data_IF_200915301267
#
_entry.id   IF_200915301267
#
_cell.length_a   1.000
_cell.length_b   1.000
_cell.length_c   1.000
_cell.angle_alpha   90.00
_cell.angle_beta   90.00
_cell.angle_gamma   90.00
#
_symmetry.space_group_name_H-M   'P 1'
#
loop_
_entity.id
_entity.type
_entity.pdbx_description
1 polymer ?
#
# COMPACT_ATOMS: atom_id res chain seq x y z
N UNK A 1 -27.69 17.72 -4.65
CA UNK A 1 -26.04 17.57 -4.50
C UNK A 1 -25.56 16.74 -4.97
N UNK A 2 -25.98 15.03 -5.31
CA UNK A 2 -25.44 14.31 -6.00
C UNK A 2 -25.02 14.24 -7.78
N UNK A 3 -25.66 14.84 -8.32
CA UNK A 3 -25.59 15.31 -9.67
C UNK A 3 -24.36 16.90 -9.48
N UNK A 4 -24.22 17.51 -8.48
CA UNK A 4 -23.44 18.58 -8.87
C UNK A 4 -21.71 18.28 -8.64
N UNK A 5 -21.80 16.76 -7.38
CA UNK A 5 -20.66 16.16 -7.39
C UNK A 5 -20.44 15.13 -8.64
N UNK A 6 -21.28 14.71 -9.21
CA UNK A 6 -20.93 13.95 -10.41
C UNK A 6 -20.36 14.73 -11.96
N UNK A 7 -21.49 15.52 -11.99
CA UNK A 7 -20.56 17.05 -12.62
C UNK A 7 -19.28 17.72 -12.62
N UNK A 8 -18.87 18.01 -11.43
CA UNK A 8 -17.86 18.05 -10.61
C UNK A 8 -16.58 17.16 -11.12
N UNK A 9 -16.37 15.69 -10.35
CA UNK A 9 -15.88 14.47 -11.09
C UNK A 9 -16.09 14.40 -12.23
N UNK A 10 -16.77 14.29 -13.08
CA UNK A 10 -16.40 14.42 -14.58
C UNK A 10 -15.90 15.41 -15.43
N UNK A 11 -16.00 16.76 -15.07
CA UNK A 11 -15.15 17.96 -15.68
C UNK A 11 -13.95 18.01 -15.49
N UNK A 12 -13.60 17.30 -14.04
CA UNK A 12 -11.98 17.33 -13.32
C UNK A 12 -11.41 15.96 -13.81
N UNK A 13 -12.12 15.04 -14.90
CA UNK A 13 -11.17 13.60 -15.21
C UNK A 13 -11.35 14.24 -16.62
N UNK A 14 -11.89 14.65 -17.25
CA UNK A 14 -12.13 15.29 -18.83
C UNK A 14 -10.47 16.52 -19.04
N UNK A 15 -10.53 17.53 -17.53
CA UNK A 15 -9.78 18.09 -17.93
C UNK A 15 -7.97 17.82 -17.32
N UNK A 16 -8.38 16.37 -17.36
CA UNK A 16 -7.08 15.89 -17.06
C UNK A 16 -6.47 14.55 -18.40
N UNK A 17 -7.76 14.68 -19.53
CA UNK A 17 -7.50 13.94 -20.64
C UNK A 17 -7.77 13.03 -20.53
N UNK A 18 -8.79 11.83 -19.10
CA UNK A 18 -9.24 11.35 -18.86
C UNK A 18 -10.86 10.86 -19.49
N UNK A 19 -11.38 9.67 -19.38
CA UNK A 19 -13.23 9.60 -19.34
C UNK A 19 -13.46 10.30 -18.17
N UNK A 20 -14.82 11.19 -18.21
CA UNK A 20 -15.87 11.08 -17.14
C UNK A 20 -16.54 10.39 -16.69
N UNK A 21 -16.77 9.32 -17.37
CA UNK A 21 -17.62 8.41 -17.52
C UNK A 21 -17.12 7.22 -16.48
N UNK A 22 -18.22 6.07 -15.96
CA UNK A 22 -18.16 5.16 -15.39
C UNK A 22 -17.08 4.01 -15.96
N UNK A 23 -15.94 3.48 -15.83
CA UNK A 23 -15.57 1.92 -16.96
C UNK A 23 -17.07 1.44 -16.55
N UNK A 24 -16.17 0.44 -17.89
CA UNK A 24 -17.20 -0.71 -18.82
C UNK A 24 -16.57 -1.38 -18.94
N UNK A 25 -17.60 -2.97 -18.47
CA UNK A 25 -16.03 -3.96 -18.48
C UNK A 25 -16.12 -4.53 -20.10
N UNK A 26 -17.50 -4.80 -20.57
CA UNK A 26 -17.51 -5.31 -21.56
C UNK A 26 -16.31 -4.24 -23.17
N UNK A 27 -16.46 -3.53 -23.08
CA UNK A 27 -15.35 -2.84 -23.43
C UNK A 27 -14.01 -2.70 -22.90
N UNK A 28 -13.16 -3.68 -22.14
CA UNK A 28 -12.39 -3.76 -21.32
C UNK A 28 -12.21 -5.03 -21.75
N UNK A 29 -12.79 -5.95 -21.80
CA UNK A 29 -12.83 -7.42 -22.32
C UNK A 29 -12.57 -7.89 -23.47
N UNK A 30 -12.84 -6.64 -24.16
CA UNK A 30 -12.92 -7.02 -25.90
C UNK A 30 -11.79 -7.52 -26.74
N UNK A 31 -11.01 -7.42 -26.06
CA UNK A 31 -9.31 -8.12 -26.64
C UNK A 31 -9.14 -9.48 -25.64
N UNK A 32 -9.77 -9.51 -24.50
CA UNK A 32 -9.51 -10.20 -23.77
C UNK A 32 -9.73 -11.56 -23.52
N UNK A 33 -9.38 -12.56 -23.62
CA UNK A 33 -9.78 -13.91 -23.62
C UNK A 33 -10.03 -14.14 -22.09
N UNK A 34 -11.82 -14.53 -21.85
CA UNK A 34 -12.01 -15.11 -20.65
C UNK A 34 -12.14 -16.75 -20.52
N UNK A 35 -11.40 -17.57 -19.98
CA UNK A 35 -10.76 -19.06 -19.65
C UNK A 35 -12.57 -19.41 -19.45
N UNK A 36 -12.94 -19.26 -18.33
CA UNK A 36 -13.97 -19.34 -17.36
C UNK A 36 -14.61 -18.45 -16.36
N UNK A 37 -15.93 -18.76 -16.27
CA UNK A 37 -16.67 -17.92 -15.29
C UNK A 37 -17.30 -18.78 -14.17
N UNK A 38 -16.58 -18.24 -13.07
CA UNK A 38 -17.41 -18.87 -11.59
C UNK A 38 -18.54 -17.81 -10.73
N UNK A 39 -19.36 -18.50 -10.88
CA UNK A 39 -20.66 -18.34 -9.59
C UNK A 39 -19.96 -18.42 -8.26
N UNK A 40 -19.41 -17.18 -7.78
CA UNK A 40 -19.14 -16.93 -6.39
C UNK A 40 -20.54 -16.75 -4.98
N UNK A 41 -21.71 -17.45 -5.56
CA UNK A 41 -22.64 -16.87 -4.84
C UNK A 41 -23.52 -15.22 -4.59
N UNK A 42 -24.02 -15.06 -3.19
CA UNK A 42 -23.75 -13.89 -2.98
C UNK A 42 -22.97 -13.40 -1.62
N UNK A 43 -22.25 -13.08 -1.96
CA UNK A 43 -21.38 -11.83 -0.75
C UNK A 43 -21.91 -10.72 -1.03
N UNK A 44 -21.15 -10.16 0.35
CA UNK A 44 -20.84 -8.85 0.54
C UNK A 44 -19.91 -8.07 -0.17
N UNK A 45 -20.10 -7.03 -0.62
CA UNK A 45 -19.18 -6.04 -1.94
C UNK A 45 -19.07 -4.75 -1.25
N UNK A 46 -17.45 -4.84 -0.72
CA UNK A 46 -17.12 -3.26 -0.27
C UNK A 46 -17.33 -2.33 -1.81
N UNK A 47 -18.16 -1.20 -1.36
CA UNK A 47 -18.54 -0.35 -2.16
C UNK A 47 -17.26 0.13 -3.17
N UNK A 48 -15.74 0.30 -2.06
CA UNK A 48 -15.02 0.51 -2.81
C UNK A 48 -14.24 0.00 -4.01
N UNK A 49 -14.65 -1.42 -3.97
CA UNK A 49 -14.28 -2.26 -5.01
C UNK A 49 -15.24 -1.83 -6.36
N UNK A 50 -16.37 -1.64 -5.96
CA UNK A 50 -17.02 -1.63 -7.43
C UNK A 50 -17.03 -0.31 -8.26
N UNK A 51 -16.20 -0.77 -9.15
CA UNK A 51 -15.69 0.46 -9.70
C UNK A 51 -15.85 0.85 -11.14
N UNK A 52 -17.28 0.28 -12.14
CA UNK A 52 -17.69 -0.21 -12.90
C UNK A 52 -18.64 -0.37 -13.83
N UNK A 53 -19.53 -0.42 -14.51
CA UNK A 53 -21.09 -1.11 -14.98
C UNK A 53 -19.94 -1.93 -15.81
N UNK A 54 -21.06 -2.92 -16.21
CA UNK A 54 -20.90 -3.99 -17.49
C UNK A 54 -21.10 -3.59 -18.68
N UNK A 55 -22.21 -2.55 -18.87
CA UNK A 55 -21.98 -1.94 -20.40
C UNK A 55 -22.49 -0.47 -20.84
N UNK A 56 -21.80 -0.12 -21.74
CA UNK A 56 -21.47 1.32 -22.23
C UNK A 56 -22.25 2.22 -22.12
N UNK A 57 -23.57 1.33 -21.98
CA UNK A 57 -25.02 2.67 -22.15
C UNK A 57 -25.00 3.00 -21.11
N UNK A 58 -24.82 2.26 -19.96
CA UNK A 58 -25.00 2.43 -18.35
C UNK A 58 -24.30 3.21 -17.99
N UNK A 59 -22.82 3.04 -17.98
CA UNK A 59 -21.56 4.06 -17.95
C UNK A 59 -21.81 5.41 -17.98
N UNK A 60 -22.72 5.86 -19.29
CA UNK A 60 -22.79 7.12 -19.27
C UNK A 60 -24.19 7.85 -18.37
N UNK A 61 -24.90 6.97 -17.78
CA UNK A 61 -25.81 7.53 -16.59
C UNK A 61 -24.80 8.49 -15.76
N UNK A 62 -23.85 7.72 -15.35
CA UNK A 62 -22.94 7.96 -13.89
C UNK A 62 -21.55 8.66 -14.08
N UNK A 63 -21.07 9.36 -13.52
CA UNK A 63 -19.49 9.82 -13.34
C UNK A 63 -18.61 8.84 -12.92
N UNK A 64 -17.66 8.60 -12.89
CA UNK A 64 -16.61 7.68 -12.56
C UNK A 64 -16.61 7.69 -11.38
N UNK A 65 -17.21 8.33 -10.36
CA UNK A 65 -17.02 8.14 -8.81
C UNK A 65 -18.98 7.55 -8.99
N UNK A 66 -19.60 7.39 -9.81
CA UNK A 66 -21.02 6.68 -9.91
C UNK A 66 -22.10 7.88 -9.32
N UNK A 67 -21.45 9.01 -9.15
CA UNK A 67 -22.64 9.92 -8.89
C UNK A 67 -23.37 10.09 -10.63
N UNK A 68 -24.58 10.87 -10.53
CA UNK A 68 -25.50 10.80 -11.74
C UNK A 68 -25.26 12.10 -12.29
N UNK A 69 -25.48 11.75 -13.56
CA UNK A 69 -25.14 12.84 -14.53
C UNK A 69 -26.13 13.60 -15.22
N UNK A 70 -27.31 12.40 -15.02
CA UNK A 70 -28.70 12.90 -15.85
C UNK A 70 -29.57 14.07 -15.47
N UNK A 71 -29.96 14.33 -15.90
CA UNK A 71 -30.96 15.52 -16.01
C UNK A 71 -32.11 15.41 -14.86
N UNK A 72 -32.16 16.73 -13.78
CA UNK A 72 -32.89 16.16 -12.30
C UNK A 72 -35.14 15.91 -12.85
N UNK A 73 -35.13 16.10 -14.48
CA UNK A 73 -36.29 15.63 -15.10
C UNK A 73 -36.37 14.23 -15.83
N UNK A 74 -35.82 13.70 -15.45
CA UNK A 74 -34.94 11.81 -16.27
C UNK A 74 -36.01 11.15 -15.17
N UNK A 75 -36.41 10.14 -16.06
CA UNK A 75 -37.08 8.76 -15.52
C UNK A 75 -36.10 8.43 -14.31
N UNK A 76 -34.65 8.34 -15.16
CA UNK A 76 -34.00 8.23 -13.97
C UNK A 76 -33.68 8.94 -12.55
N UNK A 77 -33.92 10.30 -12.49
CA UNK A 77 -33.62 11.00 -11.45
C UNK A 77 -34.60 10.73 -10.19
N UNK A 78 -36.00 10.35 -10.65
CA UNK A 78 -37.03 10.04 -10.13
C UNK A 78 -36.86 8.68 -9.49
N UNK A 79 -36.44 7.48 -10.16
CA UNK A 79 -35.71 6.47 -9.41
C UNK A 79 -34.94 6.26 -8.59
N UNK A 80 -33.98 7.13 -8.88
CA UNK A 80 -32.84 7.27 -7.82
C UNK A 80 -33.16 8.37 -6.67
N UNK A 81 -33.92 9.38 -6.65
CA UNK A 81 -34.76 9.81 -5.59
C UNK A 81 -35.41 9.13 -4.60
N UNK A 82 -36.38 8.16 -5.20
CA UNK A 82 -36.60 7.30 -4.42
C UNK A 82 -36.15 6.18 -3.78
N UNK A 83 -35.10 5.20 -4.54
CA UNK A 83 -34.06 4.66 -3.49
C UNK A 83 -33.62 5.60 -2.34
N UNK A 84 -33.18 7.03 -2.67
CA UNK A 84 -32.78 7.59 -1.66
C UNK A 84 -33.65 7.41 -0.33
N UNK A 85 -34.87 7.68 -0.19
CA UNK A 85 -35.92 7.25 0.48
C UNK A 85 -36.08 5.94 0.88
N UNK A 86 -36.14 5.09 0.27
CA UNK A 86 -35.94 3.79 0.77
C UNK A 86 -34.74 3.27 1.39
N UNK A 87 -33.89 3.97 1.05
CA UNK A 87 -32.46 3.98 1.74
C UNK A 87 -32.25 4.40 3.04
N UNK A 88 -32.52 5.97 3.38
CA UNK A 88 -33.04 6.56 4.42
C UNK A 88 -34.07 5.81 5.61
N UNK A 89 -35.05 5.36 4.77
CA UNK A 89 -36.38 4.69 5.88
C UNK A 89 -36.06 3.47 6.42
N UNK A 90 -35.51 2.28 5.40
CA UNK A 90 -35.07 1.01 5.76
C UNK A 90 -34.05 0.33 5.45
N UNK A 91 -33.41 0.83 4.69
CA UNK A 91 -31.81 0.59 4.02
C UNK A 91 -32.04 -0.37 2.86
N UNK A 92 -30.69 0.10 2.05
CA UNK A 92 -30.69 -1.34 0.62
C UNK A 92 -30.71 -2.30 0.87
N UNK A 93 -30.92 -3.00 0.60
CA UNK A 93 -30.54 -5.02 1.23
C UNK A 93 -30.37 -5.85 0.17
N UNK A 94 -31.40 -5.12 -1.07
CA UNK A 94 -31.36 -6.43 -2.15
C UNK A 94 -30.26 -6.85 -2.58
N UNK A 95 -30.00 -7.65 -3.06
CA UNK A 95 -28.64 -7.97 -3.64
C UNK A 95 -28.40 -7.37 -5.33
N UNK A 96 -27.55 -7.11 -5.44
CA UNK A 96 -26.56 -6.66 -7.22
C UNK A 96 -26.14 -7.75 -7.66
N UNK A 97 -26.08 -7.91 -8.93
CA UNK A 97 -25.56 -8.54 -10.16
C UNK A 97 -24.66 -7.81 -10.56
N UNK A 98 -23.08 -8.27 -9.89
CA UNK A 98 -21.85 -7.50 -10.73
C UNK A 98 -21.06 -8.92 -11.37
N UNK A 99 -20.27 -8.73 -12.13
CA UNK A 99 -19.16 -9.36 -12.69
C UNK A 99 -17.50 -8.97 -11.92
N UNK A 100 -17.14 -9.80 -10.97
CA UNK A 100 -16.21 -10.04 -10.98
C UNK A 100 -14.66 -9.77 -12.04
N UNK A 101 -13.89 -9.11 -12.06
CA UNK A 101 -12.50 -8.98 -13.03
C UNK A 101 -11.62 -8.43 -12.25
N UNK A 102 -10.03 -9.31 -12.31
CA UNK A 102 -9.65 -8.64 -11.93
C UNK A 102 -9.40 -8.35 -10.04
N UNK A 103 -10.46 -8.76 -9.69
CA UNK A 103 -10.68 -8.67 -8.46
C UNK A 103 -10.92 -7.09 -8.19
N UNK A 104 -12.23 -6.52 -9.45
CA UNK A 104 -12.83 -5.53 -8.92
C UNK A 104 -14.09 -5.66 -9.82
N UNK A 105 -15.29 -5.09 -9.17
CA UNK A 105 -16.51 -5.27 -9.43
C UNK A 105 -16.97 -4.06 -10.43
N UNK A 106 -17.81 -5.06 -11.38
CA UNK A 106 -18.34 -4.30 -12.22
C UNK A 106 -19.74 -4.39 -12.76
N UNK A 107 -21.13 -3.45 -12.28
CA UNK A 107 -22.71 -3.49 -12.17
C UNK A 107 -23.01 -4.28 -13.34
N UNK A 108 -23.74 -5.25 -13.54
CA UNK A 108 -24.70 -5.39 -14.20
C UNK A 108 -25.87 -5.33 -14.22
N UNK A 109 -26.76 -5.51 -12.87
CA UNK A 109 -27.81 -5.11 -12.65
C UNK A 109 -28.09 -4.36 -11.55
N UNK A 110 -28.41 -2.90 -10.72
CA UNK A 110 -28.20 -2.66 -9.94
C UNK A 110 -27.40 -1.28 -9.40
N UNK A 111 -27.24 -0.59 -10.97
CA UNK A 111 -26.07 0.60 -10.75
C UNK A 111 -26.61 2.03 -10.12
N UNK A 112 -28.05 1.99 -9.87
CA UNK A 112 -28.75 2.61 -9.17
C UNK A 112 -28.85 2.72 -7.56
N UNK A 113 -28.48 1.28 -7.00
CA UNK A 113 -28.39 1.12 -5.44
C UNK A 113 -27.13 1.68 -5.49
N UNK A 114 -26.20 1.23 -5.91
CA UNK A 114 -24.70 1.25 -5.99
C UNK A 114 -24.57 3.12 -5.33
N UNK A 115 -25.12 3.68 -6.41
CA UNK A 115 -24.55 5.26 -7.00
C UNK A 115 -25.51 5.82 -5.50
N UNK A 116 -26.44 5.36 -4.83
CA UNK A 116 -27.18 5.78 -3.81
C UNK A 116 -26.09 5.75 -2.56
N UNK A 117 -25.98 4.07 -2.47
CA UNK A 117 -24.95 3.77 -1.35
C UNK A 117 -23.99 4.60 -1.36
N UNK A 118 -23.21 4.83 -2.22
CA UNK A 118 -21.86 5.65 -2.07
C UNK A 118 -22.55 6.81 -1.80
N UNK A 119 -22.57 7.61 -2.28
CA UNK A 119 -23.80 8.98 -2.20
C UNK A 119 -23.89 9.10 -0.50
N UNK A 120 -24.53 8.04 0.10
CA UNK A 120 -24.40 7.88 1.65
C UNK A 120 -23.16 7.20 1.99
N UNK A 121 -22.12 7.00 1.57
CA UNK A 121 -20.96 6.17 2.12
C UNK A 121 -21.14 5.29 3.12
N UNK A 122 -22.28 4.59 2.27
CA UNK A 122 -22.25 3.15 3.23
C UNK A 122 -21.18 2.27 2.39
N UNK A 123 -20.40 1.41 3.34
CA UNK A 123 -19.33 0.16 3.29
C UNK A 123 -19.36 -0.66 2.55
N UNK A 124 -20.66 -1.42 2.67
CA UNK A 124 -20.91 -2.54 1.17
C UNK A 124 -22.24 -2.69 1.25
N UNK A 125 -22.50 -3.95 0.36
CA UNK A 125 -24.03 -3.91 -0.45
C UNK A 125 -23.95 -5.36 -0.93
N UNK A 126 -24.55 -6.48 -0.23
CA UNK A 126 -24.88 -8.09 -1.21
C UNK A 126 -24.77 -7.63 -2.73
N UNK A 127 -24.05 -8.63 -3.03
CA UNK A 127 -24.33 -8.80 -4.12
C UNK A 127 -23.72 -10.37 -5.04
N UNK A 128 -24.59 -10.26 -6.00
CA UNK A 128 -24.60 -12.18 -6.35
C UNK A 128 -23.33 -11.86 -7.55
N UNK A 129 -22.33 -12.58 -7.73
CA UNK A 129 -20.46 -12.24 -8.24
C UNK A 129 -20.67 -13.61 -9.32
N UNK A 130 -20.20 -12.91 -10.10
CA UNK A 130 -19.66 -13.68 -11.80
C UNK A 130 -18.25 -13.47 -11.32
N UNK A 131 -17.68 -14.46 -11.54
CA UNK A 131 -15.38 -14.22 -11.43
C UNK A 131 -15.83 -14.37 -12.74
N UNK A 132 -14.74 -13.40 -13.79
CA UNK A 132 -14.50 -14.03 -14.67
C UNK A 132 -12.93 -14.01 -14.96
N UNK A 133 -12.51 -15.26 -15.02
CA UNK A 133 -10.90 -15.53 -14.93
C UNK A 133 -10.56 -15.27 -16.37
N UNK A 134 -9.80 -14.42 -16.53
CA UNK A 134 -8.86 -14.33 -18.07
C UNK A 134 -7.77 -15.92 -18.36
N UNK A 135 -7.37 -15.55 -19.46
CA UNK A 135 -6.16 -16.64 -19.61
C UNK A 135 -5.00 -15.78 -19.21
N UNK A 136 -4.64 -16.91 -18.10
CA UNK A 136 -3.28 -16.67 -17.94
C UNK A 136 -1.85 -16.15 -18.40
N UNK A 137 -1.32 -15.05 -18.31
CA UNK A 137 -0.61 -14.65 -18.93
C UNK A 137 0.74 -14.03 -17.84
N UNK A 138 2.07 -14.92 -17.77
CA UNK A 138 3.14 -14.39 -16.91
C UNK A 138 3.74 -13.52 -17.06
N UNK A 139 3.75 -13.06 -18.05
CA UNK A 139 4.12 -11.66 -18.33
C UNK A 139 3.66 -10.35 -18.29
N UNK A 140 2.03 -10.23 -18.07
CA UNK A 140 1.30 -9.46 -17.46
C UNK A 140 1.38 -9.74 -16.18
N UNK A 141 1.98 -8.43 -15.82
CA UNK A 141 2.50 -8.31 -13.93
C UNK A 141 1.22 -8.32 -12.98
N UNK A 142 -0.13 -7.63 -13.95
CA UNK A 142 -1.52 -7.76 -13.04
C UNK A 142 -1.88 -9.01 -13.08
N UNK A 143 -2.23 -9.68 -14.38
CA UNK A 143 -2.98 -11.31 -14.28
C UNK A 143 -2.12 -12.29 -13.94
N UNK A 144 -0.48 -11.93 -13.47
CA UNK A 144 0.06 -12.69 -12.39
C UNK A 144 -0.19 -12.58 -11.28
N UNK A 145 -0.24 -11.47 -10.70
CA UNK A 145 -0.48 -10.81 -8.95
C UNK A 145 -2.45 -11.73 -8.95
N UNK A 146 -3.09 -11.50 -9.96
CA UNK A 146 -4.41 -11.54 -9.88
C UNK A 146 -4.47 -13.40 -10.25
N UNK A 147 -3.76 -14.37 -10.34
CA UNK A 147 -3.67 -15.46 -10.24
C UNK A 147 -3.14 -16.24 -9.23
N UNK A 148 -2.13 -14.93 -8.18
CA UNK A 148 -1.90 -15.14 -6.58
C UNK A 148 -2.95 -15.21 -5.89
N UNK A 149 -3.83 -13.86 -6.15
CA UNK A 149 -5.03 -13.51 -5.56
C UNK A 149 -5.95 -14.92 -5.58
N UNK A 150 -6.54 -15.41 -6.77
CA UNK A 150 -7.32 -16.47 -6.84
C UNK A 150 -6.59 -17.75 -5.81
N UNK A 151 -5.61 -17.95 -5.61
CA UNK A 151 -4.97 -19.31 -4.77
C UNK A 151 -4.86 -18.66 -3.00
N UNK A 152 -5.07 -17.27 -3.00
CA UNK A 152 -4.90 -16.69 -1.97
C UNK A 152 -6.49 -16.82 -0.90
N UNK A 153 -7.20 -16.45 -2.03
CA UNK A 153 -8.48 -16.39 -1.81
C UNK A 153 -9.64 -17.47 -1.85
N UNK A 154 -8.93 -18.69 -2.32
CA UNK A 154 -9.60 -20.23 -2.12
C UNK A 154 -8.94 -20.84 -0.88
N UNK A 155 -8.17 -20.17 -0.85
CA UNK A 155 -7.19 -20.55 0.89
C UNK A 155 -8.07 -20.02 2.12
N UNK A 156 -8.10 -18.55 1.76
CA UNK A 156 -8.37 -17.90 2.99
C UNK A 156 -9.64 -17.17 3.01
N UNK A 157 -10.61 -16.83 1.78
CA UNK A 157 -11.89 -16.30 1.27
C UNK A 157 -11.30 -14.45 1.68
N UNK A 158 -10.40 -14.43 1.77
CA UNK A 158 -9.94 -12.59 1.92
C UNK A 158 -10.14 -11.98 0.02
N UNK A 159 -10.82 -11.18 0.44
CA UNK A 159 -11.48 -10.59 -1.20
C UNK A 159 -11.00 -8.82 -0.75
N UNK A 160 -10.79 -8.29 0.46
CA UNK A 160 -10.97 -7.33 0.63
C UNK A 160 -9.13 -6.53 0.35
N UNK A 161 -8.61 -7.48 0.30
CA UNK A 161 -6.88 -7.05 0.15
C UNK A 161 -6.53 -7.40 -1.78
N UNK A 162 -5.51 -6.32 -1.82
CA UNK A 162 -4.82 -6.28 -3.46
C UNK A 162 -3.81 -6.00 -3.33
N UNK A 163 -2.41 -6.78 -3.62
CA UNK A 163 -0.94 -6.09 -3.67
C UNK A 163 -0.83 -5.43 -5.54
N UNK A 164 0.04 -4.86 -5.21
CA UNK A 164 0.46 -4.37 -7.08
C UNK A 164 2.13 -5.11 -7.42
N UNK A 165 2.27 -6.00 -6.29
CA UNK A 165 3.49 -6.82 -6.17
C UNK A 165 3.82 -8.16 -6.46
N UNK A 166 4.24 -8.75 -7.46
CA UNK A 166 4.31 -9.95 -7.01
C UNK A 166 4.99 -10.84 -5.85
N UNK A 167 4.58 -12.38 -5.67
CA UNK A 167 4.57 -12.61 -4.58
C UNK A 167 4.23 -12.32 -3.19
N UNK A 168 3.68 -10.87 -2.98
CA UNK A 168 3.24 -10.68 -1.88
C UNK A 168 2.05 -11.65 -1.21
N UNK A 169 0.81 -11.92 -2.36
CA UNK A 169 0.08 -13.13 -1.70
C UNK A 169 0.14 -14.06 -1.05
N UNK A 170 1.25 -14.60 -1.53
CA UNK A 170 2.04 -15.50 -1.13
C UNK A 170 2.83 -15.48 0.61
N UNK A 171 3.56 -14.31 0.78
CA UNK A 171 4.01 -13.82 1.27
C UNK A 171 3.21 -13.72 2.72
N UNK A 172 2.08 -12.87 2.22
CA UNK A 172 1.33 -12.60 3.49
C UNK A 172 0.44 -14.19 3.89
N UNK A 173 0.58 -15.20 2.88
CA UNK A 173 -0.34 -16.58 3.13
C UNK A 173 1.17 -17.16 3.81
N UNK A 174 1.93 -17.07 4.40
CA UNK A 174 2.85 -17.62 4.80
C UNK A 174 2.91 -16.87 6.19
N UNK A 175 2.87 -15.46 6.34
CA UNK A 175 2.37 -14.52 7.68
C UNK A 175 1.16 -15.24 8.24
N UNK A 176 -0.21 -15.90 7.40
CA UNK A 176 -1.01 -16.42 8.18
C UNK A 176 -1.54 -17.82 8.31
N UNK A 177 0.04 -18.57 7.57
CA UNK A 177 0.11 -19.63 8.14
C UNK A 177 0.48 -20.06 9.98
N UNK A 178 0.96 -18.98 10.45
CA UNK A 178 2.15 -19.17 11.62
C UNK A 178 1.19 -17.98 12.75
N UNK A 179 0.08 -17.70 11.94
CA UNK A 179 -0.89 -16.75 12.79
C UNK A 179 -1.64 -17.44 13.28
N UNK A 180 -1.59 -17.03 14.91
CA UNK A 180 -2.70 -17.75 16.21
C UNK A 180 -3.21 -16.90 16.70
N UNK A 181 -4.80 -16.97 16.28
CA UNK A 181 -5.38 -15.53 17.34
C UNK A 181 -5.49 -15.85 18.71
N UNK A 182 -5.84 -14.60 19.45
CA UNK A 182 -5.59 -14.89 20.49
C UNK A 182 -6.88 -16.25 21.33
N UNK A 183 -6.43 -17.16 22.74
CA UNK A 183 -6.85 -18.34 22.93
C UNK A 183 -8.45 -18.08 23.13
N UNK A 184 -8.89 -16.88 23.61
CA UNK A 184 -10.09 -16.77 23.68
C UNK A 184 -11.00 -16.48 22.27
N UNK A 185 -10.43 -17.03 21.27
CA UNK A 185 -11.18 -16.65 19.92
C UNK A 185 -11.25 -18.14 19.40
N UNK A 186 -10.58 -18.84 19.53
CA UNK A 186 -10.23 -20.54 19.32
C UNK A 186 -11.56 -20.73 18.12
N UNK A 187 -12.94 -20.50 18.30
CA UNK A 187 -14.15 -20.84 17.50
C UNK A 187 -14.14 -20.06 16.37
N UNK A 188 -13.36 -19.34 16.13
CA UNK A 188 -12.94 -18.24 14.75
C UNK A 188 -12.73 -18.47 13.89
N UNK A 189 -13.17 -18.59 12.86
CA UNK A 189 -11.97 -18.42 11.53
C UNK A 189 -10.91 -17.77 11.95
N UNK A 190 -9.94 -17.88 11.69
CA UNK A 190 -8.62 -17.40 12.01
C UNK A 190 -8.30 -16.04 10.65
N UNK A 191 -9.01 -16.44 9.39
CA UNK A 191 -8.94 -15.68 8.12
C UNK A 191 -9.85 -14.07 8.53
N UNK A 192 -10.96 -14.67 9.21
CA UNK A 192 -11.99 -13.78 9.63
C UNK A 192 -11.51 -12.39 10.68
N UNK A 193 -10.96 -13.41 11.22
CA UNK A 193 -10.21 -12.69 12.73
C UNK A 193 -9.21 -11.87 12.49
N UNK A 194 -8.11 -12.55 11.37
CA UNK A 194 -7.34 -11.35 10.73
C UNK A 194 -7.88 -10.22 9.85
N UNK A 195 -8.84 -10.40 9.23
CA UNK A 195 -9.35 -9.33 8.63
C UNK A 195 -10.02 -8.39 9.33
N UNK A 196 -11.14 -8.84 10.20
CA UNK A 196 -11.51 -7.92 11.03
C UNK A 196 -10.87 -7.03 12.38
N UNK A 197 -10.14 -7.69 12.53
CA UNK A 197 -9.37 -7.51 13.57
C UNK A 197 -8.09 -7.30 13.68
N UNK A 198 -6.94 -7.61 12.66
CA UNK A 198 -6.07 -6.94 12.18
C UNK A 198 -6.00 -5.94 11.00
N UNK A 199 -6.24 -6.56 9.77
CA UNK A 199 -6.54 -5.62 8.63
C UNK A 199 -7.22 -4.79 8.51
N UNK A 200 -8.46 -4.50 9.02
CA UNK A 200 -9.22 -3.73 8.64
C UNK A 200 -9.25 -2.22 9.71
N UNK A 201 -8.88 -2.57 11.05
CA UNK A 201 -8.33 -1.67 12.02
C UNK A 201 -7.04 -1.00 11.43
N UNK A 202 -5.76 -1.69 10.77
CA UNK A 202 -4.50 -1.14 10.41
C UNK A 202 -5.04 -0.10 9.26
N UNK A 203 -6.29 -0.74 8.77
CA UNK A 203 -6.65 0.25 7.26
C UNK A 203 -7.30 1.44 7.39
N UNK A 204 -8.08 0.97 8.52
CA UNK A 204 -8.52 2.58 8.93
C UNK A 204 -8.01 3.55 9.85
N UNK A 205 -6.67 3.22 10.43
CA UNK A 205 -5.79 4.19 10.81
C UNK A 205 -5.03 4.46 9.89
N UNK A 206 -4.49 3.75 9.14
CA UNK A 206 -3.35 4.05 7.75
C UNK A 206 -4.08 5.03 6.84
N UNK A 207 -5.74 5.08 6.66
CA UNK A 207 -6.16 5.83 6.23
C UNK A 207 -6.56 7.50 6.70
N UNK A 208 -6.85 7.35 7.84
CA UNK A 208 -7.37 8.65 8.79
C UNK A 208 -5.81 9.38 8.77
N UNK A 209 -4.75 8.65 8.89
CA UNK A 209 -3.02 9.16 8.64
C UNK A 209 -2.91 10.05 7.38
N UNK A 210 -3.56 9.48 6.23
CA UNK A 210 -3.07 9.90 4.85
C UNK A 210 -2.89 9.03 4.30
N UNK A 211 -2.47 7.84 4.44
CA UNK A 211 -2.05 6.70 3.41
C UNK A 211 -2.18 6.95 2.15
N UNK A 212 -3.56 7.27 1.55
CA UNK A 212 -4.27 7.18 0.31
C UNK A 212 -3.79 8.11 -0.53
N UNK A 213 -2.67 8.77 -0.14
CA UNK A 213 -2.37 9.82 -0.69
C UNK A 213 -0.51 9.02 -1.42
N UNK A 214 -0.28 8.22 -0.72
CA UNK A 214 0.86 7.45 -0.83
C UNK A 214 0.82 6.78 -2.66
N UNK A 215 1.87 6.45 -2.98
CA UNK A 215 1.42 5.68 -4.39
C UNK A 215 1.17 4.17 -4.65
N UNK A 216 1.55 3.59 -3.12
CA UNK A 216 1.02 2.40 -2.90
C UNK A 216 -0.20 1.81 -2.35
N UNK A 217 -0.60 0.47 -2.51
CA UNK A 217 -1.78 0.26 -2.06
C UNK A 217 -1.97 0.00 -0.85
N UNK A 218 -3.03 0.17 0.61
CA UNK A 218 -2.93 -0.30 1.97
C UNK A 218 -2.10 -1.87 2.10
N UNK A 219 -2.97 -2.45 1.21
CA UNK A 219 -2.23 -4.04 1.30
C UNK A 219 -0.71 -3.94 0.95
N UNK A 220 0.11 -3.10 0.31
CA UNK A 220 1.13 -3.29 0.24
C UNK A 220 2.08 -2.68 1.45
N UNK A 221 1.60 -1.55 1.87
CA UNK A 221 1.66 -1.17 3.13
C UNK A 221 1.80 -1.50 3.98
N UNK A 222 0.51 -2.00 4.65
CA UNK A 222 0.16 -3.53 5.49
C UNK A 222 1.35 -4.54 5.22
N UNK A 223 1.60 -5.04 4.48
CA UNK A 223 2.71 -5.94 4.28
C UNK A 223 4.17 -5.65 4.60
N UNK A 224 4.77 -4.07 4.21
CA UNK A 224 6.18 -3.58 4.65
C UNK A 224 5.35 -3.50 6.04
N UNK A 225 4.34 -3.29 6.78
CA UNK A 225 4.27 -2.73 8.24
C UNK A 225 4.60 -4.07 9.03
N UNK A 226 4.15 -5.18 8.33
CA UNK A 226 4.26 -6.51 9.38
C UNK A 226 5.41 -7.20 8.94
N UNK A 227 6.10 -6.58 7.66
CA UNK A 227 7.74 -7.17 7.84
C UNK A 227 9.14 -6.38 8.81
N UNK A 228 8.26 -5.26 9.15
CA UNK A 228 9.37 -4.21 10.22
C UNK A 228 8.55 -4.85 11.57
N UNK A 229 7.57 -4.61 11.98
CA UNK A 229 6.71 -4.16 13.02
C UNK A 229 6.65 -5.24 13.38
N UNK A 230 6.34 -6.55 12.46
CA UNK A 230 5.42 -8.05 13.05
C UNK A 230 3.47 -7.52 12.76
N UNK A 231 3.00 -8.41 13.14
CA UNK A 231 1.68 -8.38 13.28
C UNK A 231 0.66 -7.52 14.13
N UNK A 232 0.14 -6.72 13.67
CA UNK A 232 -0.85 -5.77 14.76
C UNK A 232 -1.89 -5.94 15.32
N UNK A 233 -1.94 -7.62 16.16
CA UNK A 233 -2.52 -7.73 16.47
C UNK A 233 -2.53 -7.56 18.39
N UNK A 234 -3.38 -7.23 18.88
CA UNK A 234 -4.05 -6.98 20.52
C UNK A 234 -2.80 -5.49 20.90
N UNK A 235 -3.04 -4.96 19.51
CA UNK A 235 -2.28 -3.56 19.50
C UNK A 235 -3.69 -2.54 20.10
N UNK A 236 -3.47 -1.50 20.93
CA UNK A 236 -4.99 -0.78 20.62
C UNK A 236 -4.60 0.28 19.89
N UNK A 237 -5.86 1.23 19.43
CA UNK A 237 -5.93 2.17 17.91
C UNK A 237 -4.64 3.11 18.48
N UNK A 238 -4.48 3.82 19.60
CA UNK A 238 -3.90 4.77 19.67
C UNK A 238 -2.44 4.69 19.28
N UNK A 239 -1.99 3.17 19.99
CA UNK A 239 -0.56 2.90 19.82
C UNK A 239 -0.25 2.38 18.16
N UNK A 240 -1.37 1.95 17.60
CA UNK A 240 -1.12 2.05 16.00
C UNK A 240 -1.22 3.17 15.41
N UNK A 241 -2.08 3.81 15.81
CA UNK A 241 -1.81 5.18 15.48
C UNK A 241 -0.60 6.24 15.77
N UNK A 242 0.09 6.01 17.15
CA UNK A 242 1.26 6.47 17.08
C UNK A 242 2.56 6.04 16.12
N UNK A 243 2.43 4.46 15.74
CA UNK A 243 3.23 3.43 14.95
C UNK A 243 3.10 3.74 13.53
N UNK A 244 2.09 4.27 13.16
CA UNK A 244 1.83 4.54 11.63
C UNK A 244 1.84 5.68 11.16
N UNK A 245 2.19 6.83 12.13
CA UNK A 245 2.34 8.55 12.02
C UNK A 245 3.61 8.42 11.49
N UNK A 246 4.38 7.39 12.15
CA UNK A 246 6.12 7.44 12.09
C UNK A 246 6.35 6.55 10.78
N UNK A 247 5.61 5.86 10.49
CA UNK A 247 6.14 4.75 9.16
C UNK A 247 5.28 4.84 7.81
N UNK A 248 4.29 6.12 7.63
CA UNK A 248 3.86 6.96 6.87
C UNK A 248 4.73 7.61 6.40
N UNK A 249 5.66 8.72 7.07
CA UNK A 249 6.57 9.29 6.85
C UNK A 249 7.77 8.93 6.45
N UNK A 250 8.22 7.45 6.53
CA UNK A 250 9.36 6.80 6.25
C UNK A 250 8.67 6.48 4.68
N UNK A 251 7.43 5.73 4.74
CA UNK A 251 6.81 5.59 2.86
C UNK A 251 6.77 6.00 2.16
N UNK A 252 6.71 7.68 2.82
CA UNK A 252 6.42 8.98 1.99
C UNK A 252 7.98 9.42 1.35
N UNK A 253 9.02 9.09 2.23
CA UNK A 253 10.05 9.23 1.70
C UNK A 253 11.05 8.19 0.96
N UNK A 254 10.72 6.92 1.24
CA UNK A 254 11.18 5.94 0.35
C UNK A 254 10.10 6.33 -1.50
N UNK A 255 9.27 6.90 -1.26
CA UNK A 255 8.53 6.80 -2.34
C UNK A 255 8.98 8.27 -3.10
N UNK A 256 9.72 8.49 -2.78
CA UNK A 256 10.39 10.18 -3.26
C UNK A 256 11.85 9.79 -3.84
N UNK A 257 12.67 8.69 -3.58
CA UNK A 257 13.68 8.25 -3.47
C UNK A 257 13.43 7.37 -4.45
N UNK A 258 12.55 6.87 -5.00
CA UNK A 258 12.37 5.59 -6.37
C UNK A 258 12.83 7.62 -7.80
N UNK A 259 13.07 8.37 -7.32
CA UNK A 259 13.20 9.00 -8.54
C UNK A 259 15.29 9.14 -8.49
N UNK A 260 15.56 8.77 -7.53
CA UNK A 260 16.77 8.84 -7.10
C UNK A 260 17.90 7.52 -8.21
N UNK A 261 18.38 8.36 -9.30
CA UNK A 261 18.81 7.65 -10.45
C UNK A 261 20.36 7.33 -10.13
N UNK A 262 20.35 6.33 -9.41
CA UNK A 262 21.81 5.73 -9.33
C UNK A 262 22.63 6.02 -10.02
N UNK A 263 23.65 7.10 -9.60
CA UNK A 263 24.41 7.84 -10.67
C UNK A 263 26.09 6.91 -10.15
N UNK A 264 26.19 6.41 -10.93
CA UNK A 264 27.42 5.39 -10.90
C UNK A 264 29.24 6.01 -11.42
N UNK A 265 28.55 7.72 -11.69
CA UNK A 265 29.90 8.45 -11.84
C UNK A 265 29.71 9.44 -11.08
N UNK A 266 31.11 9.51 -10.08
CA UNK A 266 30.90 11.16 -9.29
C UNK A 266 30.51 12.31 -9.95
N UNK A 267 29.67 13.10 -9.30
CA UNK A 267 28.92 14.59 -10.09
C UNK A 267 30.08 15.50 -9.92
N UNK A 268 30.59 15.89 -10.60
CA UNK A 268 32.15 16.92 -10.33
C UNK A 268 31.03 18.39 -10.04
N UNK A 269 29.96 18.37 -8.64
CA UNK A 269 29.28 19.60 -8.04
C UNK A 269 30.56 20.80 -8.09
N UNK A 270 30.22 21.72 -9.18
CA UNK A 270 30.18 22.87 -8.70
C UNK A 270 29.34 23.71 -7.62
N UNK A 271 29.67 24.46 -7.19
CA UNK A 271 29.28 25.21 -5.65
C UNK A 271 28.27 25.37 -5.26
N UNK A 272 26.98 25.26 -6.19
CA UNK A 272 25.93 24.91 -6.45
C UNK A 272 24.38 24.30 -5.54
N UNK A 273 25.30 23.20 -4.95
CA UNK A 273 24.14 22.28 -4.41
C UNK A 273 24.20 22.33 -2.54
N UNK A 274 25.36 22.92 -2.11
CA UNK A 274 25.71 23.36 -1.05
C UNK A 274 24.62 24.10 -0.39
N UNK A 275 24.56 25.03 -1.34
CA UNK A 275 23.37 26.46 -0.38
C UNK A 275 22.03 25.94 -0.64
N UNK A 276 21.48 25.31 -1.68
CA UNK A 276 20.37 24.51 -0.99
C UNK A 276 19.56 23.58 0.17
N UNK A 277 20.87 22.93 0.16
CA UNK A 277 20.92 21.87 1.58
C UNK A 277 21.22 22.32 3.10
N UNK A 278 21.62 23.38 2.72
CA UNK A 278 21.76 24.50 4.13
C UNK A 278 20.92 25.23 4.07
N UNK A 279 19.37 25.25 3.80
CA UNK A 279 18.19 25.65 4.26
C UNK A 279 17.75 25.28 5.46
N UNK A 280 17.51 23.65 5.02
CA UNK A 280 17.13 23.12 6.51
C UNK A 280 17.96 22.56 7.70
N UNK A 281 17.33 23.42 8.27
CA UNK A 281 17.85 23.28 9.85
C UNK A 281 19.62 22.62 9.94
N UNK A 282 20.31 23.70 10.31
CA UNK A 282 21.88 23.81 10.97
C UNK A 282 21.42 22.66 12.49
N UNK A 283 22.44 21.64 12.47
CA UNK A 283 22.13 21.05 13.28
C UNK A 283 23.33 21.73 14.46
N UNK A 284 22.61 21.96 15.68
CA UNK A 284 23.19 22.98 17.11
C UNK A 284 24.79 22.21 17.52
N UNK A 285 24.28 20.48 17.14
CA UNK A 285 26.05 19.78 17.62
C UNK A 285 26.14 19.01 16.07
N UNK A 286 27.42 18.60 15.49
CA UNK A 286 27.82 17.54 14.53
C UNK A 286 26.88 16.34 14.84
N UNK A 287 26.36 15.57 13.67
CA UNK A 287 26.23 14.52 13.85
C UNK A 287 26.99 13.88 13.31
N UNK A 288 27.00 12.77 14.88
CA UNK A 288 27.88 11.33 14.39
C UNK A 288 27.87 10.50 14.22
N UNK A 289 28.65 9.78 12.77
CA UNK A 289 28.47 8.81 12.36
C UNK A 289 29.47 7.95 12.78
N UNK A 290 29.42 7.01 12.86
CA UNK A 290 30.07 5.53 13.31
C UNK A 290 30.35 4.31 11.80
N UNK A 291 31.49 3.97 11.04
CA UNK A 291 31.35 2.87 10.19
C UNK A 291 31.60 1.55 10.41
N UNK A 292 31.23 0.88 10.51
CA UNK A 292 31.89 -0.77 11.03
C UNK A 292 32.26 -1.81 9.81
N UNK A 293 33.32 -2.26 9.61
CA UNK A 293 33.91 -2.80 9.04
C UNK A 293 34.57 -4.19 9.57
N UNK A 294 34.06 -4.96 8.25
CA UNK A 294 34.53 -6.58 8.53
C UNK A 294 36.07 -7.08 8.22
N UNK A 295 36.76 -6.13 7.61
CA UNK A 295 38.27 -6.47 7.94
C UNK A 295 39.21 -5.39 7.69
N UNK A 296 40.34 -5.48 7.89
CA UNK A 296 41.22 -4.26 7.88
C UNK A 296 41.02 -3.43 6.55
N UNK A 297 41.09 -2.18 6.86
CA UNK A 297 41.44 -1.01 5.57
C UNK A 297 42.03 -1.20 4.69
N UNK A 298 43.60 -1.82 4.99
CA UNK A 298 44.40 -1.98 4.54
C UNK A 298 44.51 -2.87 3.98
N UNK A 299 43.90 -4.41 3.90
CA UNK A 299 44.04 -5.85 4.04
C UNK A 299 43.12 -6.37 2.89
N UNK A 300 41.32 -5.09 2.98
CA UNK A 300 40.61 -5.36 1.90
C UNK A 300 40.36 -4.53 0.79
N UNK A 301 40.32 -4.69 -0.01
CA UNK A 301 39.93 -3.53 -1.24
C UNK A 301 38.35 -3.44 -0.85
N UNK A 302 37.69 -3.79 -0.72
CA UNK A 302 36.31 -3.85 -0.10
C UNK A 302 35.97 -2.82 0.79
N UNK A 303 37.02 -2.73 2.18
CA UNK A 303 36.80 -1.94 2.89
C UNK A 303 37.31 -0.79 2.61
N UNK A 304 38.18 -0.97 1.78
CA UNK A 304 39.06 0.52 1.81
C UNK A 304 38.33 1.53 0.93
N UNK A 305 37.73 0.71 -0.54
CA UNK A 305 36.36 1.39 -0.54
C UNK A 305 35.66 2.21 0.10
N UNK A 306 35.00 1.26 1.02
CA UNK A 306 34.19 2.19 2.11
C UNK A 306 34.45 3.14 2.94
N UNK A 307 35.72 2.81 3.11
CA UNK A 307 36.70 4.26 3.75
C UNK A 307 37.00 5.03 2.86
N UNK A 308 37.21 4.86 1.18
CA UNK A 308 37.11 6.10 0.52
C UNK A 308 36.03 6.91 0.54
N UNK A 309 34.84 5.82 0.63
CA UNK A 309 33.53 6.96 1.27
C UNK A 309 33.13 7.64 2.12
N UNK A 310 33.61 6.93 4.04
CA UNK A 310 33.75 7.91 4.39
C UNK A 310 34.53 8.86 4.66
N UNK A 311 35.95 9.05 4.12
CA UNK A 311 36.76 10.02 3.47
C UNK A 311 36.28 11.70 2.84
N UNK A 312 35.37 10.59 1.83
CA UNK A 312 34.50 11.78 1.24
C UNK A 312 33.84 12.33 1.96
N UNK A 313 33.04 11.75 2.66
CA UNK A 313 31.62 12.06 3.24
C UNK A 313 32.46 13.00 4.17
N UNK A 314 33.36 12.74 4.84
CA UNK A 314 33.62 13.44 6.08
C UNK A 314 34.45 14.93 5.75
N UNK A 315 34.76 15.17 3.85
CA UNK A 315 35.66 16.10 3.59
C UNK A 315 34.23 17.04 2.87
N UNK A 316 32.80 16.26 2.36
CA UNK A 316 32.13 17.19 1.99
C UNK A 316 31.14 18.03 2.77
N UNK A 317 30.69 17.53 3.81
CA UNK A 317 29.68 17.73 4.92
C UNK A 317 30.92 18.80 6.09
N UNK A 318 32.20 18.44 6.26
CA UNK A 318 33.22 19.30 7.06
C UNK A 318 32.52 19.18 8.52
N UNK A 319 32.31 20.35 9.36
CA UNK A 319 32.30 20.38 10.73
C UNK A 319 30.57 19.86 11.01
N UNK A 320 29.95 19.87 9.73
CA UNK A 320 28.34 19.35 9.75
C UNK A 320 28.06 17.57 10.52
N UNK A 321 28.84 17.00 10.29
CA UNK A 321 29.60 15.80 10.54
C UNK A 321 30.69 15.38 11.08
N UNK A 322 30.44 14.58 12.31
CA UNK A 322 31.62 13.98 12.75
C UNK A 322 31.71 12.57 12.80
N UNK A 323 32.61 12.11 11.56
CA UNK A 323 32.94 10.74 11.62
C UNK A 323 33.50 9.41 11.82
N UNK A 324 33.45 8.20 12.40
CA UNK A 324 34.62 7.59 13.28
C UNK A 324 34.36 6.41 12.30
N UNK A 325 35.65 4.95 12.25
CA UNK A 325 34.84 3.75 12.05
C UNK A 325 35.88 2.75 12.99
N UNK A 326 35.42 1.74 13.00
CA UNK A 326 35.53 0.36 13.37
C UNK A 326 35.75 -0.41 12.51
N UNK A 327 37.00 -1.19 12.55
CA UNK A 327 37.51 -2.23 11.42
C UNK A 327 38.05 -3.73 12.47
N UNK A 328 37.45 -4.53 11.26
CA UNK A 328 38.34 -6.36 11.95
C UNK A 328 36.93 -7.00 13.18
N UNK A 329 35.85 -6.31 12.48
CA UNK A 329 34.55 -6.68 13.75
C UNK A 329 33.79 -8.29 12.70
N UNK A 330 33.81 -9.21 13.47
CA UNK A 330 33.47 -10.55 13.09
C UNK A 330 32.25 -10.53 12.51
N UNK A 331 32.13 -11.21 11.19
CA UNK A 331 30.95 -11.61 10.31
C UNK A 331 29.94 -12.44 11.55
N UNK A 332 29.60 -12.41 12.35
CA UNK A 332 28.99 -13.54 13.38
C UNK A 332 28.02 -12.45 13.96
N UNK A 333 27.39 -13.20 14.87
CA UNK A 333 26.16 -12.55 15.30
C UNK A 333 27.21 -11.55 16.72
N UNK A 334 27.88 -11.89 17.13
CA UNK A 334 29.18 -11.10 18.53
C UNK A 334 29.03 -9.72 17.75
N UNK A 335 29.35 -9.07 16.24
CA UNK A 335 29.11 -7.97 15.69
C UNK A 335 27.91 -6.97 16.79
N UNK A 336 26.68 -7.65 17.12
CA UNK A 336 26.02 -7.06 18.42
C UNK A 336 26.58 -6.22 19.09
N UNK A 337 27.34 -6.82 19.82
CA UNK A 337 28.22 -5.94 21.22
C UNK A 337 28.96 -5.12 20.47
N UNK A 338 29.44 -4.46 18.74
CA UNK A 338 30.16 -3.76 18.91
C UNK A 338 29.05 -2.85 18.10
N UNK A 339 27.97 -3.09 17.87
CA UNK A 339 27.19 -2.16 17.21
C UNK A 339 26.49 -1.48 18.03
N UNK A 340 26.13 -2.23 19.45
CA UNK A 340 25.14 -1.48 20.45
C UNK A 340 26.04 -0.55 21.25
N UNK A 341 27.35 -0.95 21.80
CA UNK A 341 28.29 0.01 22.36
C UNK A 341 28.25 1.22 21.03
N UNK A 342 28.65 1.03 20.12
CA UNK A 342 28.85 2.38 18.97
C UNK A 342 27.73 3.15 19.38
N UNK A 343 26.11 2.88 19.24
CA UNK A 343 24.84 3.46 19.84
C UNK A 343 24.94 4.20 21.02
N UNK A 344 25.04 3.56 22.25
CA UNK A 344 25.67 3.62 23.18
C UNK A 344 26.63 5.28 23.45
N UNK A 345 27.51 4.84 22.88
CA UNK A 345 28.56 6.12 22.12
C UNK A 345 28.30 7.28 22.10
N UNK A 346 26.63 7.43 21.82
CA UNK A 346 26.04 8.41 20.96
C UNK A 346 26.31 8.73 19.54
N UNK A 347 26.60 8.12 18.77
CA UNK A 347 26.79 7.99 17.55
C UNK A 347 25.43 8.14 16.83
N UNK A 348 24.81 9.22 15.78
CA UNK A 348 23.55 9.49 15.47
C UNK A 348 23.80 8.45 14.50
N UNK A 349 23.94 7.86 13.94
CA UNK A 349 24.35 6.89 12.81
C UNK A 349 25.19 5.88 12.67
N UNK A 350 25.15 4.93 12.58
CA UNK A 350 25.76 3.44 12.45
C UNK A 350 25.73 2.95 11.01
N UNK A 351 26.56 3.17 10.34
CA UNK A 351 26.93 2.39 9.10
C UNK A 351 27.69 1.31 9.06
N UNK A 352 27.08 -0.26 8.36
CA UNK A 352 27.61 -1.43 8.41
C UNK A 352 27.74 -1.92 7.06
N UNK A 353 28.62 -2.62 6.68
CA UNK A 353 29.31 -2.48 5.27
C UNK A 353 29.38 -4.00 4.52
N UNK A 354 28.39 -4.77 5.39
CA UNK A 354 28.56 -6.12 5.01
C UNK A 354 27.00 -6.62 5.28
N UNK A 355 26.53 -7.27 4.44
CA UNK A 355 24.86 -8.04 4.62
C UNK A 355 25.21 -9.01 5.60
N UNK A 356 26.43 -9.51 6.47
CA UNK A 356 26.13 -10.21 7.16
C UNK A 356 26.24 -9.89 8.86
N UNK A 357 25.86 -8.22 8.72
CA UNK A 357 25.75 -7.67 10.09
C UNK A 357 24.09 -6.76 10.26
N UNK A 358 23.40 -7.69 9.04
CA UNK A 358 21.80 -7.22 8.64
C UNK A 358 21.08 -7.61 10.51
N UNK A 359 21.47 -8.78 10.45
CA UNK A 359 20.50 -9.25 11.57
C UNK A 359 21.12 -8.56 13.22
N UNK A 360 22.44 -8.51 13.53
CA UNK A 360 23.29 -7.94 14.88
C UNK A 360 22.42 -6.30 14.72
N UNK A 361 22.92 -5.94 13.50
CA UNK A 361 21.78 -4.24 13.35
C UNK A 361 20.55 -4.37 13.55
N UNK A 362 19.84 -5.33 13.20
CA UNK A 362 18.35 -5.24 13.37
C UNK A 362 18.05 -5.03 15.18
N UNK A 363 18.67 -6.11 15.79
CA UNK A 363 18.78 -6.13 17.19
C UNK A 363 19.01 -5.42 17.54
N UNK A 364 20.22 -4.30 17.79
CA UNK A 364 20.70 -3.58 18.42
C UNK A 364 20.43 -2.47 18.45
N UNK A 365 19.37 -2.49 17.12
CA UNK A 365 18.65 -1.10 16.85
C UNK A 365 17.19 -1.09 17.66
N UNK A 366 16.60 -2.21 17.83
CA UNK A 366 15.31 -2.80 18.94
C UNK A 366 15.59 -2.64 20.50
N UNK A 367 16.53 -2.81 20.76
CA UNK A 367 16.94 -2.88 22.15
C UNK A 367 17.47 -0.99 22.20
#
# INVERSE_FOLDING_TARGET
AARKLGQREYSKNISKGQTGYLPFLDGILKNIEIVYEVDLGIIDLPLKKIVGTYTYGRSRSFASNYMPLLTPKSEFALKWKNLCRAHINEGIRDPIKVYEYLNWYYVVEGNKRVSVLKFYDAYSIPGRVSRMVPKRDESDITISIYYEFLDFYKKTGINVIWFTKRNSFNILSGYLDNFVPDENLMNTNKYKYFTNSVYLPFRKVYLELGGQKLPITTADAFLEYITVYGMPDGIDEQALKSRLSGFIIELEQMSNNERTQIQTVPIDTGENLISTLTTFVRPRKPIKVAFVYAKDVNTSSWTYSQEMGRVHVSKVFGETISTSFVDNVPETPEAYDTLKRLAEEGNDVVFVTTPAYINPTLKAALE
#
